data_IF_478975845359
#
_entry.id   IF_478975845359
#
_cell.length_a   1.000
_cell.length_b   1.000
_cell.length_c   1.000
_cell.angle_alpha   90.00
_cell.angle_beta   90.00
_cell.angle_gamma   90.00
#
_symmetry.space_group_name_H-M   'P 1'
#
loop_
_entity.id
_entity.type
_entity.pdbx_description
1 polymer ?
#
# COMPACT_ATOMS: atom_id res chain seq x y z
N UNK A 1 14.22 11.73 -6.90
CA UNK A 1 13.94 9.96 -7.98
C UNK A 1 12.75 9.60 -7.96
N UNK A 2 12.42 9.79 -8.96
CA UNK A 2 10.59 9.58 -9.52
C UNK A 2 10.98 7.97 -9.04
N UNK A 3 9.51 7.34 -8.20
CA UNK A 3 9.75 6.52 -8.07
C UNK A 3 8.79 5.07 -9.31
N UNK A 4 9.80 3.66 -9.24
CA UNK A 4 9.37 3.30 -10.59
C UNK A 4 7.68 3.31 -11.29
N UNK A 5 6.93 3.07 -10.40
CA UNK A 5 5.68 2.85 -10.78
C UNK A 5 5.36 4.61 -11.26
N UNK A 6 6.06 5.28 -11.08
CA UNK A 6 5.26 6.46 -11.63
C UNK A 6 5.35 6.84 -13.26
N UNK A 7 6.23 5.82 -13.73
CA UNK A 7 6.18 5.97 -15.43
C UNK A 7 5.63 5.05 -16.08
N UNK A 8 4.91 4.26 -15.21
CA UNK A 8 3.93 3.02 -15.83
C UNK A 8 2.61 3.60 -15.37
N UNK A 9 1.93 5.01 -14.87
CA UNK A 9 0.84 4.91 -14.35
C UNK A 9 -0.15 5.37 -15.52
N UNK A 10 -1.07 4.86 -15.52
CA UNK A 10 -2.07 4.90 -16.58
C UNK A 10 -3.07 6.23 -16.32
N UNK A 11 -3.06 6.65 -17.73
CA UNK A 11 -4.04 8.11 -17.09
C UNK A 11 -5.86 7.64 -18.11
N UNK A 12 -6.32 8.06 -17.29
CA UNK A 12 -8.22 7.78 -17.58
C UNK A 12 -8.61 8.78 -17.30
N UNK A 13 -9.59 9.43 -18.18
CA UNK A 13 -10.62 10.44 -18.43
C UNK A 13 -12.08 9.49 -17.98
N UNK A 14 -12.94 10.56 -17.21
CA UNK A 14 -14.11 10.03 -17.09
C UNK A 14 -14.69 11.48 -16.91
N UNK A 15 -16.04 11.61 -17.66
CA UNK A 15 -16.94 12.52 -17.50
C UNK A 15 -17.61 12.16 -16.29
N UNK A 16 -17.77 13.08 -15.98
CA UNK A 16 -19.29 13.26 -14.23
C UNK A 16 -20.70 12.79 -14.88
N UNK A 17 -21.21 11.35 -14.58
CA UNK A 17 -22.67 11.35 -14.89
C UNK A 17 -23.42 12.26 -13.62
N UNK A 18 -24.70 11.87 -13.63
CA UNK A 18 -25.95 12.82 -13.24
C UNK A 18 -25.60 11.60 -11.44
N UNK A 19 -25.08 10.92 -11.56
CA UNK A 19 -24.57 9.89 -9.80
C UNK A 19 -23.24 10.04 -9.40
N UNK A 20 -22.29 11.48 -10.03
CA UNK A 20 -21.11 11.73 -10.31
C UNK A 20 -20.06 11.01 -10.71
N UNK A 21 -18.77 10.42 -10.13
CA UNK A 21 -17.85 9.69 -10.95
C UNK A 21 -17.99 8.45 -10.69
N UNK A 22 -18.85 7.58 -9.41
CA UNK A 22 -19.29 6.60 -9.70
C UNK A 22 -17.94 5.33 -8.98
N UNK A 23 -17.34 5.85 -8.12
CA UNK A 23 -16.49 5.10 -7.49
C UNK A 23 -16.44 5.48 -5.60
N UNK A 24 -15.67 4.51 -4.75
CA UNK A 24 -15.57 5.15 -3.42
C UNK A 24 -13.94 5.55 -3.47
N UNK A 25 -13.67 6.08 -2.34
CA UNK A 25 -12.27 5.67 -1.95
C UNK A 25 -11.65 5.95 -0.72
N UNK A 26 -10.05 5.54 -0.12
CA UNK A 26 -9.91 5.43 1.20
C UNK A 26 -8.85 5.88 1.01
N UNK A 27 -7.55 6.30 2.25
CA UNK A 27 -6.69 6.46 2.49
C UNK A 27 -6.46 7.75 2.75
N UNK A 28 -5.16 8.40 2.73
CA UNK A 28 -4.73 9.84 3.08
C UNK A 28 -3.75 9.78 4.29
N UNK A 29 -3.15 10.54 4.45
CA UNK A 29 -2.02 10.98 5.30
C UNK A 29 -2.74 10.81 6.52
N UNK A 30 -3.53 11.27 6.82
CA UNK A 30 -4.25 11.28 8.54
C UNK A 30 -5.51 9.58 8.46
N UNK A 31 -5.49 9.10 7.83
CA UNK A 31 -6.55 8.03 7.86
C UNK A 31 -5.57 6.57 6.56
N UNK A 32 -4.46 6.19 7.01
CA UNK A 32 -3.91 4.98 5.71
C UNK A 32 -4.76 3.91 6.08
N UNK A 33 -5.16 3.57 4.58
CA UNK A 33 -5.79 2.51 3.72
C UNK A 33 -4.62 1.27 3.97
N UNK A 34 -3.44 1.12 3.83
CA UNK A 34 -2.36 0.22 3.64
C UNK A 34 -1.43 0.32 4.85
N UNK A 35 -0.38 -0.52 5.35
CA UNK A 35 0.59 -0.37 6.40
C UNK A 35 1.64 0.39 5.22
N UNK A 36 2.29 1.32 5.99
CA UNK A 36 3.40 2.11 5.29
C UNK A 36 2.93 3.18 3.86
N UNK A 37 2.07 2.90 3.17
CA UNK A 37 1.46 3.76 2.59
C UNK A 37 0.17 4.75 2.86
N UNK A 38 0.02 5.71 2.33
CA UNK A 38 -0.56 7.39 2.83
C UNK A 38 -1.69 7.46 1.63
N UNK A 39 -1.70 7.08 0.38
CA UNK A 39 -1.97 7.05 -0.63
C UNK A 39 -3.66 6.87 -0.73
N UNK A 40 -4.09 7.64 -1.67
CA UNK A 40 -5.88 7.84 -2.60
C UNK A 40 -5.79 6.27 -2.86
N UNK A 41 -6.87 5.41 -2.08
CA UNK A 41 -7.18 3.78 -3.02
C UNK A 41 -8.66 4.17 -3.65
N UNK A 42 -8.95 3.12 -4.87
CA UNK A 42 -10.27 2.95 -5.17
C UNK A 42 -10.79 1.97 -4.45
N UNK A 43 -11.88 1.86 -3.37
CA UNK A 43 -12.38 0.69 -3.19
C UNK A 43 -13.18 -0.27 -3.45
N UNK A 44 -13.83 0.65 -4.31
CA UNK A 44 -15.31 0.06 -4.87
C UNK A 44 -15.64 1.01 -6.23
N UNK A 45 -16.10 0.21 -7.12
CA UNK A 45 -16.85 0.72 -8.27
C UNK A 45 -18.18 0.99 -8.37
N UNK A 46 -18.98 1.58 -8.48
CA UNK A 46 -20.38 1.64 -8.58
C UNK A 46 -20.84 1.25 -10.07
N UNK A 47 -21.66 0.42 -10.17
CA UNK A 47 -22.26 -0.58 -10.91
C UNK A 47 -23.08 0.90 -12.17
N UNK A 48 -23.03 0.74 -12.97
CA UNK A 48 -24.09 1.40 -14.18
C UNK A 48 -23.69 3.03 -14.05
N UNK A 49 -22.44 3.43 -13.48
CA UNK A 49 -21.71 4.92 -12.85
C UNK A 49 -20.94 4.77 -14.28
N UNK A 50 -20.28 6.43 -14.04
CA UNK A 50 -19.07 6.78 -15.12
C UNK A 50 -18.27 6.07 -15.14
N UNK A 51 -17.34 5.28 -13.73
CA UNK A 51 -16.03 4.69 -13.88
C UNK A 51 -16.60 3.25 -14.04
N UNK A 52 -17.75 2.80 -13.88
CA UNK A 52 -18.03 1.03 -14.29
C UNK A 52 -18.36 1.25 -15.79
N UNK A 53 -19.09 2.36 -16.23
CA UNK A 53 -19.31 2.36 -17.88
C UNK A 53 -17.96 2.22 -18.90
N UNK A 54 -16.96 3.42 -18.29
CA UNK A 54 -16.07 3.97 -18.74
C UNK A 54 -15.10 2.51 -18.61
N UNK A 55 -15.15 1.68 -17.48
CA UNK A 55 -14.47 0.00 -17.38
C UNK A 55 -12.79 0.38 -17.12
N UNK A 56 -12.16 1.58 -17.19
CA UNK A 56 -10.90 0.92 -17.00
C UNK A 56 -10.06 1.34 -15.47
N UNK A 57 -11.02 2.11 -14.59
CA UNK A 57 -10.64 2.12 -13.42
C UNK A 57 -11.23 1.18 -12.98
N UNK A 58 -10.16 0.29 -11.63
CA UNK A 58 -10.27 -0.54 -10.81
C UNK A 58 -10.56 -0.83 -9.24
N UNK A 59 -10.99 -2.09 -8.72
CA UNK A 59 -10.81 -1.84 -7.37
C UNK A 59 -9.60 -1.73 -7.04
N UNK A 60 -8.86 -1.91 -6.36
CA UNK A 60 -7.37 -1.16 -5.66
C UNK A 60 -6.42 -0.48 -6.54
N UNK A 61 -6.84 0.23 -7.58
CA UNK A 61 -6.09 1.24 -7.98
C UNK A 61 -5.73 2.64 -7.35
N UNK A 62 -4.31 3.09 -6.88
CA UNK A 62 -4.36 4.09 -6.24
C UNK A 62 -4.07 5.41 -7.06
N UNK A 63 -4.89 6.04 -6.72
CA UNK A 63 -4.97 7.66 -7.42
C UNK A 63 -3.97 8.58 -7.00
N UNK A 64 -3.00 8.98 -7.99
CA UNK A 64 -1.82 9.43 -8.10
C UNK A 64 -1.98 10.71 -8.02
N UNK A 65 -2.90 11.68 -9.80
CA UNK A 65 -3.35 13.01 -9.64
C UNK A 65 -4.44 12.90 -10.04
N UNK A 66 -5.76 13.84 -9.79
CA UNK A 66 -6.88 14.74 -10.10
C UNK A 66 -6.53 16.15 -11.17
N UNK A 67 -6.57 16.34 -12.29
CA UNK A 67 -6.53 17.09 -13.07
C UNK A 67 -5.40 18.40 -12.98
N UNK A 68 -4.32 17.13 -12.98
CA UNK A 68 -3.12 18.12 -12.80
C UNK A 68 -2.56 18.19 -11.29
N UNK A 69 -3.64 17.56 -10.19
CA UNK A 69 -3.19 17.93 -8.87
C UNK A 69 -2.73 16.50 -8.32
N UNK A 70 -1.44 16.73 -7.45
CA UNK A 70 -0.87 15.79 -7.02
C UNK A 70 -2.15 15.02 -5.74
N UNK A 71 -2.18 14.24 -5.85
CA UNK A 71 -3.04 13.09 -4.49
C UNK A 71 -1.87 12.34 -3.89
N UNK A 72 -1.12 12.83 -3.81
CA UNK A 72 0.60 12.16 -2.86
C UNK A 72 0.46 12.72 -2.15
N UNK A 73 0.40 11.80 -0.49
CA UNK A 73 0.47 13.14 0.92
C UNK A 73 -0.64 13.94 0.94
N UNK A 74 -1.80 13.58 0.30
CA UNK A 74 -2.75 14.48 1.00
C UNK A 74 -4.01 13.65 1.98
N UNK A 75 -4.40 14.79 2.70
CA UNK A 75 -5.46 14.09 3.87
C UNK A 75 -6.95 13.33 2.89
N UNK A 76 -7.35 12.69 3.46
CA UNK A 76 -8.26 12.11 3.21
C UNK A 76 -9.35 13.08 2.80
N UNK A 77 -9.60 13.94 3.74
CA UNK A 77 -10.42 15.33 3.22
C UNK A 77 -10.60 15.94 2.01
N UNK A 78 -9.62 16.39 1.44
CA UNK A 78 -8.95 17.03 0.63
C UNK A 78 -8.69 16.29 -0.57
N UNK A 79 -8.38 15.04 -0.41
CA UNK A 79 -9.03 14.40 -1.48
C UNK A 79 -10.58 14.56 -2.44
N UNK A 80 -11.44 14.18 -1.17
CA UNK A 80 -12.25 14.41 -1.28
C UNK A 80 -12.66 15.66 -2.13
N UNK A 81 -12.15 16.74 -1.29
CA UNK A 81 -12.82 18.10 -2.00
C UNK A 81 -11.96 18.51 -3.50
N UNK A 82 -11.16 17.77 -3.57
CA UNK A 82 -10.42 17.51 -4.79
C UNK A 82 -11.35 17.16 -6.16
N UNK A 83 -12.07 15.58 -5.63
CA UNK A 83 -12.89 14.53 -5.98
C UNK A 83 -13.93 15.62 -6.90
N UNK A 84 -14.78 16.34 -5.70
CA UNK A 84 -16.08 17.02 -5.46
C UNK A 84 -16.03 18.73 -6.56
N UNK A 85 -14.60 19.04 -6.38
CA UNK A 85 -14.54 20.31 -7.12
C UNK A 85 -13.72 20.02 -8.29
N UNK A 86 -13.28 19.10 -9.18
CA UNK A 86 -13.19 18.57 -10.24
C UNK A 86 -14.12 18.62 -11.44
N UNK A 87 -15.43 19.36 -11.40
CA UNK A 87 -16.35 19.42 -12.90
C UNK A 87 -16.13 18.95 -13.15
N UNK A 88 -17.33 18.35 -14.39
CA UNK A 88 -17.94 17.75 -15.25
C UNK A 88 -16.67 16.87 -16.34
N UNK A 89 -15.15 17.59 -16.50
CA UNK A 89 -14.23 16.61 -17.07
C UNK A 89 -13.21 16.17 -16.06
N UNK A 90 -13.26 15.26 -15.73
CA UNK A 90 -12.26 14.62 -14.22
C UNK A 90 -10.64 13.72 -15.18
N UNK A 91 -9.75 14.54 -15.50
CA UNK A 91 -8.22 13.52 -15.93
C UNK A 91 -7.45 12.65 -14.35
N UNK A 92 -7.31 11.26 -14.55
CA UNK A 92 -6.70 10.66 -13.59
C UNK A 92 -5.20 10.23 -14.01
N UNK A 93 -4.88 10.77 -12.99
CA UNK A 93 -3.23 9.54 -13.27
C UNK A 93 -3.29 8.68 -11.99
N UNK A 94 -3.52 7.32 -12.52
CA UNK A 94 -3.66 6.11 -11.83
C UNK A 94 -2.61 4.60 -11.47
N UNK A 95 -2.41 4.46 -10.53
CA UNK A 95 -1.25 2.84 -10.38
C UNK A 95 -2.25 1.69 -10.29
N UNK A 96 -2.30 0.80 -11.36
CA UNK A 96 -3.15 0.03 -11.77
C UNK A 96 -2.44 -1.11 -10.37
N UNK A 97 -3.32 -1.88 -9.81
CA UNK A 97 -3.43 -2.77 -9.19
C UNK A 97 -2.35 -3.04 -7.58
N UNK A 98 -2.52 -1.52 -7.54
CA UNK A 98 -1.05 -0.96 -6.21
C UNK A 98 -1.55 -1.25 -5.11
N UNK A 99 -2.89 -1.60 -4.56
CA UNK A 99 -3.03 -2.08 -3.66
C UNK A 99 -2.21 -3.74 -3.25
N UNK A 100 -2.57 -4.35 -4.22
CA UNK A 100 -2.19 -5.61 -4.35
C UNK A 100 -0.89 -5.82 -4.08
N UNK A 101 -0.21 -5.07 -5.28
CA UNK A 101 1.54 -4.79 -5.26
C UNK A 101 2.36 -4.57 -3.56
N UNK A 102 1.48 -3.69 -3.12
CA UNK A 102 1.88 -2.91 -2.00
C UNK A 102 1.82 -3.95 -0.59
N UNK A 103 0.78 -4.65 -0.75
CA UNK A 103 0.16 -5.91 0.41
C UNK A 103 1.22 -6.83 0.26
N UNK A 104 1.37 -7.00 -0.87
CA UNK A 104 2.26 -8.51 -1.48
C UNK A 104 3.83 -7.72 -1.18
N UNK A 105 4.47 -6.84 -0.95
CA UNK A 105 5.22 -6.41 -0.59
C UNK A 105 5.39 -6.22 0.77
N UNK A 106 4.49 -5.44 1.77
CA UNK A 106 4.12 -5.16 3.39
C UNK A 106 4.55 -7.03 3.59
N UNK A 107 3.65 -7.88 2.91
CA UNK A 107 3.86 -9.10 4.00
C UNK A 107 5.25 -9.99 3.48
N UNK A 108 5.75 -9.57 2.19
CA UNK A 108 6.73 -10.10 2.01
C UNK A 108 8.13 -9.85 2.93
N UNK A 109 7.96 -8.57 3.23
CA UNK A 109 8.91 -7.87 4.24
C UNK A 109 8.85 -7.65 5.70
N UNK A 110 7.52 -8.83 6.30
CA UNK A 110 7.34 -9.09 7.81
C UNK A 110 7.06 -10.46 7.19
N UNK A 111 7.64 -11.46 6.70
CA UNK A 111 7.61 -12.77 6.77
C UNK A 111 8.94 -13.31 7.53
N UNK A 112 8.58 -13.73 8.80
CA UNK A 112 9.36 -14.45 9.73
C UNK A 112 10.51 -14.87 8.94
N UNK A 113 11.72 -14.61 8.58
CA UNK A 113 13.12 -15.56 8.16
C UNK A 113 13.30 -16.92 8.97
N UNK A 114 13.27 -18.09 7.61
CA UNK A 114 13.26 -19.29 7.88
C UNK A 114 14.52 -19.33 9.07
N UNK A 115 15.00 -19.95 9.89
CA UNK A 115 15.53 -20.15 10.79
C UNK A 115 16.88 -20.66 10.16
N UNK A 116 18.00 -20.10 9.62
CA UNK A 116 19.30 -20.91 9.12
C UNK A 116 19.29 -22.00 9.94
N UNK A 117 19.73 -23.31 9.45
CA UNK A 117 20.64 -23.97 10.29
C UNK A 117 22.18 -23.98 11.31
N UNK A 118 22.81 -22.84 10.47
CA UNK A 118 24.01 -22.05 11.43
C UNK A 118 23.13 -21.15 12.91
N UNK A 119 21.92 -20.75 12.72
CA UNK A 119 21.72 -19.50 13.42
C UNK A 119 21.00 -20.39 14.94
N UNK A 120 20.90 -22.10 14.60
CA UNK A 120 20.39 -22.57 15.62
C UNK A 120 20.99 -22.94 16.05
N UNK A 121 22.74 -23.59 15.36
CA UNK A 121 23.82 -24.41 15.96
C UNK A 121 24.94 -23.21 16.91
N UNK A 122 24.45 -21.64 16.41
CA UNK A 122 25.22 -20.81 17.20
C UNK A 122 24.49 -20.80 18.73
N UNK A 123 23.10 -21.07 18.79
CA UNK A 123 22.80 -20.98 20.30
C UNK A 123 22.56 -22.50 20.95
N UNK A 124 22.64 -23.44 20.51
CA UNK A 124 23.03 -24.16 20.99
C UNK A 124 24.84 -25.13 21.87
N UNK A 125 25.01 -24.10 20.81
CA UNK A 125 26.70 -24.31 21.50
C UNK A 125 27.00 -23.56 22.87
N UNK A 126 26.19 -21.95 22.26
CA UNK A 126 26.20 -21.32 24.07
C UNK A 126 25.82 -21.64 25.10
N UNK A 127 24.56 -22.11 25.14
CA UNK A 127 24.08 -22.97 26.16
C UNK A 127 24.97 -23.88 26.97
N UNK A 128 25.24 -24.74 26.09
CA UNK A 128 26.15 -26.02 26.52
C UNK A 128 27.12 -25.77 27.25
N UNK A 129 28.22 -24.68 26.77
CA UNK A 129 29.30 -24.30 27.03
C UNK A 129 29.18 -23.29 28.24
N UNK A 130 27.86 -22.66 28.29
CA UNK A 130 28.01 -21.99 30.09
C UNK A 130 27.22 -23.49 30.89
N UNK A 131 26.74 -24.35 30.64
CA UNK A 131 26.11 -25.23 31.40
C UNK A 131 27.68 -26.17 31.52
N UNK A 132 28.50 -26.57 30.48
CA UNK A 132 30.01 -26.58 30.90
C UNK A 132 30.33 -26.60 32.19
N UNK A 133 30.85 -24.74 31.68
CA UNK A 133 31.13 -24.14 32.62
C UNK A 133 31.03 -24.10 34.17
N UNK A 134 29.80 -24.11 34.60
CA UNK A 134 29.25 -23.95 35.84
C UNK A 134 29.44 -25.35 36.34
N UNK A 135 29.50 -26.18 35.86
CA UNK A 135 29.54 -27.71 36.02
C UNK A 135 31.11 -27.89 36.50
N UNK A 136 31.77 -27.32 35.55
CA UNK A 136 33.22 -27.34 35.95
C UNK A 136 33.42 -26.55 36.88
N UNK A 137 33.05 -25.39 37.39
CA UNK A 137 33.43 -24.36 38.65
C UNK A 137 32.82 -25.09 39.86
N UNK A 138 32.10 -26.11 39.83
CA UNK A 138 31.42 -26.87 41.13
C UNK A 138 32.35 -27.99 41.26
N UNK A 139 33.02 -28.58 40.69
CA UNK A 139 34.05 -29.87 40.82
C UNK A 139 35.80 -29.97 41.30
N UNK A 140 35.56 -28.36 41.11
CA UNK A 140 37.12 -28.16 41.83
C UNK A 140 37.27 -27.63 43.38
N UNK A 141 36.78 -28.45 43.97
CA UNK A 141 37.02 -28.22 45.84
C UNK A 141 37.65 -29.94 46.10
#
# INVERSE_FOLDING_TARGET
MAKAWEKEAAVIKLERGGSGLGFNIRGGVDQPHLPNDTGIFVTKIRENCAADIDGRLKEGDKLIEINGKSLIEVKHSEAVDYFLTAGEHVTLKVWHGAEKALVEEYTEMNKPKPWSPFTKLILVVGVAAAIGLTVYYFKRS
#
